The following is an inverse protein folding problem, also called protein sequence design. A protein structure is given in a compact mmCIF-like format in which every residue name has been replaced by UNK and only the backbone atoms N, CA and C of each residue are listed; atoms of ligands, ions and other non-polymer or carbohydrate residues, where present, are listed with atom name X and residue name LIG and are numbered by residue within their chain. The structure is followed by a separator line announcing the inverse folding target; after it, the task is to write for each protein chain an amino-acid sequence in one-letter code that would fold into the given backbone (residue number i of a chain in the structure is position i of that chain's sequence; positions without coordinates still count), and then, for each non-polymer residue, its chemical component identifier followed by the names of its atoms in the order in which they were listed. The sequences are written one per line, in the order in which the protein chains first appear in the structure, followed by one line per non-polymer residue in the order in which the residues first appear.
data_IF_505036117050
#
_entry.id   IF_505036117050
#
_cell.length_a   1.000
_cell.length_b   1.000
_cell.length_c   1.000
_cell.angle_alpha   90.00
_cell.angle_beta   90.00
_cell.angle_gamma   90.00
#
_symmetry.space_group_name_H-M   'P 1'
#
loop_
_entity.id
_entity.type
_entity.pdbx_description
1 polymer ?
#
# COMPACT_ATOMS: atom_id res chain seq x y z
N UNK A 1 2.96 22.20 -2.98
CA UNK A 1 3.94 21.07 -3.00
C UNK A 1 4.20 19.95 -4.25
N UNK A 2 5.44 19.92 -4.38
CA UNK A 2 5.65 18.97 -5.68
C UNK A 2 5.89 17.87 -4.93
N UNK A 3 5.25 17.16 -6.22
CA UNK A 3 5.56 15.20 -5.70
C UNK A 3 6.56 15.35 -5.86
N UNK A 4 7.17 14.05 -4.72
CA UNK A 4 8.91 13.73 -4.89
C UNK A 4 8.91 12.98 -6.17
N UNK A 5 8.28 12.20 -6.42
CA UNK A 5 8.31 11.38 -7.42
C UNK A 5 7.56 11.95 -8.66
N UNK A 6 8.02 12.56 -10.14
CA UNK A 6 7.61 13.72 -10.83
C UNK A 6 6.28 12.44 -11.75
N UNK A 7 5.08 12.78 -12.10
CA UNK A 7 3.99 11.89 -12.27
C UNK A 7 3.40 12.30 -13.57
N UNK A 8 2.88 11.81 -14.72
CA UNK A 8 1.74 12.45 -15.55
C UNK A 8 0.33 11.87 -15.10
N UNK A 9 -0.73 12.31 -15.06
CA UNK A 9 -1.71 12.03 -14.65
C UNK A 9 -2.56 11.79 -15.75
N UNK A 10 -3.25 11.04 -16.06
CA UNK A 10 -4.54 11.13 -17.51
C UNK A 10 -5.81 10.21 -17.06
N UNK A 11 -6.83 10.23 -17.34
CA UNK A 11 -7.78 9.44 -17.61
C UNK A 11 -7.90 8.66 -18.59
N UNK A 12 -8.02 6.96 -18.41
CA UNK A 12 -8.32 6.60 -19.35
C UNK A 12 -9.58 6.75 -20.28
N UNK A 13 -9.89 6.81 -21.47
CA UNK A 13 -11.60 7.03 -21.66
C UNK A 13 -12.01 6.34 -22.33
N UNK A 14 -11.84 4.48 -22.30
CA UNK A 14 -12.31 3.78 -22.23
C UNK A 14 -13.21 3.40 -21.04
N UNK A 15 -12.44 3.50 -19.87
CA UNK A 15 -12.57 2.66 -18.47
C UNK A 15 -12.80 3.86 -17.56
N UNK A 16 -12.72 5.15 -17.93
CA UNK A 16 -12.41 5.95 -17.09
C UNK A 16 -11.76 6.07 -15.77
N UNK A 17 -10.75 5.04 -16.33
CA UNK A 17 -9.63 5.03 -14.44
C UNK A 17 -8.52 6.29 -14.50
N UNK A 18 -8.89 6.96 -13.37
CA UNK A 18 -7.52 7.56 -13.74
C UNK A 18 -6.05 6.69 -13.49
N UNK A 19 -5.19 7.59 -14.15
CA UNK A 19 -3.94 6.87 -13.89
C UNK A 19 -2.84 7.56 -13.99
N UNK A 20 -1.63 7.06 -13.03
CA UNK A 20 -0.43 7.73 -12.82
C UNK A 20 0.63 7.17 -13.51
N UNK A 21 0.90 7.80 -14.74
CA UNK A 21 2.92 7.49 -15.07
C UNK A 21 3.74 7.93 -14.61
N UNK A 22 4.53 7.22 -14.03
CA UNK A 22 6.01 7.75 -13.68
C UNK A 22 7.19 7.03 -14.38
N UNK A 23 8.91 7.60 -14.63
CA UNK A 23 9.60 6.62 -15.13
C UNK A 23 10.63 7.02 -13.93
N UNK A 24 11.33 5.46 -13.90
CA UNK A 24 12.17 5.17 -13.34
C UNK A 24 12.08 4.79 -11.76
N UNK A 25 10.71 5.19 -11.42
CA UNK A 25 10.02 4.88 -10.14
C UNK A 25 10.60 3.16 -9.69
N UNK A 26 11.75 3.04 -9.86
CA UNK A 26 12.45 1.81 -9.12
C UNK A 26 11.37 1.55 -7.70
N UNK A 27 11.42 2.25 -6.37
CA UNK A 27 11.11 2.37 -5.10
C UNK A 27 9.86 1.51 -5.32
N UNK A 28 8.77 2.42 -6.12
CA UNK A 28 7.99 2.32 -6.27
C UNK A 28 7.49 0.67 -6.79
N UNK A 29 8.02 0.21 -7.64
CA UNK A 29 8.24 -0.98 -8.20
C UNK A 29 8.37 -2.02 -6.94
N UNK A 30 9.53 -1.99 -6.71
CA UNK A 30 9.49 -2.93 -5.50
C UNK A 30 8.92 -3.06 -4.15
N UNK A 31 8.15 -1.81 -3.83
CA UNK A 31 7.37 -1.75 -2.78
C UNK A 31 6.21 -2.55 -3.28
N UNK A 32 5.80 -2.39 -4.42
CA UNK A 32 4.57 -3.38 -5.24
C UNK A 32 4.94 -4.83 -5.49
N UNK A 33 6.04 -5.25 -5.99
CA UNK A 33 6.45 -7.16 -5.50
C UNK A 33 6.18 -7.65 -4.02
N UNK A 34 6.94 -6.73 -3.06
CA UNK A 34 7.14 -6.75 -1.37
C UNK A 34 5.89 -6.86 -1.22
N UNK A 35 4.54 -5.73 -1.47
CA UNK A 35 3.76 -6.43 -0.66
C UNK A 35 2.59 -7.61 -1.07
N UNK A 36 2.91 -7.98 -2.53
CA UNK A 36 2.54 -8.42 -3.42
C UNK A 36 2.69 -10.11 -2.48
N UNK A 37 4.45 -10.15 -2.68
CA UNK A 37 4.75 -11.22 -2.04
C UNK A 37 3.76 -11.53 -0.78
N UNK A 38 3.59 -10.88 -0.08
CA UNK A 38 3.23 -10.85 1.49
C UNK A 38 1.54 -10.95 1.91
N UNK A 39 1.07 -10.19 0.84
CA UNK A 39 -0.51 -11.25 0.29
C UNK A 39 -0.44 -12.70 -0.45
N UNK A 40 0.48 -13.39 -0.31
CA UNK A 40 0.50 -14.91 -0.79
C UNK A 40 1.10 -15.04 0.49
N UNK A 41 1.13 -15.00 1.61
CA UNK A 41 1.24 -15.91 2.46
C UNK A 41 0.31 -16.00 3.31
N UNK A 42 -0.63 -14.85 3.64
CA UNK A 42 -1.70 -15.41 4.20
C UNK A 42 -2.73 -14.38 3.56
N UNK A 43 -4.08 -15.18 3.48
CA UNK A 43 -5.15 -14.18 2.69
C UNK A 43 -5.84 -13.66 4.01
N UNK A 44 -5.36 -13.23 5.14
CA UNK A 44 -5.97 -12.65 6.02
C UNK A 44 -5.38 -11.09 6.19
N UNK A 45 -4.15 -10.84 5.89
CA UNK A 45 -3.52 -9.89 5.31
C UNK A 45 -4.47 -8.97 3.82
N UNK A 46 -4.71 -9.40 2.90
CA UNK A 46 -5.37 -8.79 1.93
C UNK A 46 -6.69 -8.24 2.29
N UNK A 47 -7.40 -9.56 3.01
CA UNK A 47 -8.96 -8.69 3.42
C UNK A 47 -8.53 -7.61 4.30
N UNK A 48 -7.56 -7.46 5.25
CA UNK A 48 -7.42 -6.55 6.44
C UNK A 48 -7.06 -5.09 5.61
N UNK A 49 -6.24 -5.50 4.58
CA UNK A 49 -5.78 -4.15 3.76
C UNK A 49 -6.58 -3.74 3.12
N UNK A 50 -7.69 -4.43 2.45
CA UNK A 50 -8.87 -3.98 1.79
C UNK A 50 -9.64 -2.91 3.12
N UNK A 51 -10.12 -3.79 3.99
CA UNK A 51 -10.70 -2.99 5.08
C UNK A 51 -10.15 -1.49 5.33
N UNK A 52 -9.00 -2.11 5.80
CA UNK A 52 -8.46 -0.76 6.45
C UNK A 52 -8.27 0.54 5.58
N UNK A 53 -7.94 0.06 4.11
CA UNK A 53 -7.95 1.15 3.41
C UNK A 53 -9.33 1.94 3.39
N UNK A 54 -11.00 0.86 3.44
CA UNK A 54 -11.68 1.61 3.39
C UNK A 54 -12.44 2.53 4.25
N UNK A 55 -11.53 1.77 5.46
CA UNK A 55 -11.58 2.72 6.80
C UNK A 55 -10.94 3.92 6.42
N UNK A 56 -10.11 4.36 6.48
CA UNK A 56 -9.23 5.30 6.38
C UNK A 56 -9.87 6.13 5.34
N UNK A 57 -9.84 5.88 3.90
CA UNK A 57 -10.52 6.46 3.27
C UNK A 57 -12.29 7.27 3.77
N UNK A 58 -12.79 6.63 4.50
CA UNK A 58 -13.98 7.02 4.87
C UNK A 58 -14.27 7.95 6.23
N UNK A 59 -12.56 8.10 6.81
CA UNK A 59 -12.24 8.90 7.83
C UNK A 59 -11.42 10.19 7.04
N UNK A 60 -11.66 10.03 5.80
CA UNK A 60 -10.33 10.88 5.58
C UNK A 60 -8.78 10.94 5.54
N UNK A 61 -8.35 10.23 6.00
CA UNK A 61 -6.94 9.55 6.91
C UNK A 61 -5.88 9.31 5.64
N UNK A 62 -6.47 9.00 4.25
CA UNK A 62 -5.96 8.36 3.57
C UNK A 62 -5.46 9.16 2.29
N UNK A 63 -4.52 10.14 2.35
CA UNK A 63 -4.00 11.28 1.67
C UNK A 63 -3.12 12.05 2.53
N UNK A 64 -1.64 11.34 1.25
CA UNK A 64 -0.41 12.60 1.28
C UNK A 64 -0.36 13.98 1.36
N UNK A 65 -1.36 13.98 0.26
CA UNK A 65 -1.68 15.54 -0.41
C UNK A 65 -2.30 16.23 1.06
N UNK A 66 -3.27 15.96 1.86
CA UNK A 66 -3.89 16.29 3.32
C UNK A 66 -3.12 15.95 4.34
N UNK A 67 -1.78 15.76 4.22
CA UNK A 67 -0.78 15.59 5.62
C UNK A 67 -1.31 14.23 5.72
N UNK A 68 -1.77 13.74 5.73
CA UNK A 68 -2.43 12.24 6.20
C UNK A 68 -1.64 10.93 5.38
N UNK A 69 -1.74 9.96 6.59
CA UNK A 69 -0.91 8.74 5.50
C UNK A 69 -1.60 8.57 4.20
N UNK A 70 -0.33 7.77 3.47
CA UNK A 70 -0.34 7.37 2.13
C UNK A 70 -0.91 5.37 2.63
N UNK A 71 -1.70 5.29 1.55
CA UNK A 71 -1.87 3.74 1.62
C UNK A 71 -0.87 2.79 1.62
N UNK A 72 0.19 3.09 1.53
CA UNK A 72 1.47 1.73 1.68
C UNK A 72 1.87 1.87 3.30
N UNK A 73 1.85 3.13 4.04
CA UNK A 73 1.62 3.07 5.48
C UNK A 73 0.89 2.60 5.98
N UNK A 74 -0.24 2.74 5.46
CA UNK A 74 -1.88 1.87 5.90
C UNK A 74 -1.57 0.07 6.07
N UNK A 75 -1.21 -0.19 5.34
CA UNK A 75 -0.69 -1.59 4.50
C UNK A 75 0.35 -2.27 5.24
N UNK A 76 1.01 -1.63 5.56
CA UNK A 76 2.17 -1.63 6.57
C UNK A 76 1.87 -1.57 8.27
N UNK A 77 0.90 -1.13 8.51
CA UNK A 77 0.37 -1.01 10.08
C UNK A 77 0.14 -2.56 10.05
N UNK A 78 -0.92 -2.66 8.87
CA UNK A 78 -1.56 -4.09 9.03
C UNK A 78 -0.80 -5.09 9.17
N UNK A 79 0.44 -5.02 8.10
CA UNK A 79 1.50 -6.31 8.12
C UNK A 79 1.92 -6.19 9.65
N UNK A 80 2.35 -5.40 10.21
CA UNK A 80 2.55 -4.68 11.63
C UNK A 80 1.97 -5.40 12.85
N UNK A 81 0.84 -5.20 12.74
CA UNK A 81 -0.71 -5.85 13.70
C UNK A 81 -0.25 -7.37 13.23
N UNK A 82 -0.24 -7.39 12.23
CA UNK A 82 -0.18 -9.88 11.98
C UNK A 82 0.75 -10.18 12.17
N UNK A 83 1.73 -9.10 12.40
CA UNK A 83 2.95 -9.93 12.83
C UNK A 83 3.62 -9.64 14.23
N UNK A 84 2.68 -8.78 15.35
CA UNK A 84 2.88 -9.04 17.06
C UNK A 84 1.10 -9.45 17.39
N UNK A 85 0.38 -10.38 16.58
CA UNK A 85 0.08 -11.28 16.92
C UNK A 85 0.20 -12.30 18.23
N UNK A 86 -0.49 -12.84 19.10
CA UNK A 86 -0.11 -14.07 19.82
C UNK A 86 -1.18 -15.03 19.35
N UNK A 87 -1.32 -16.03 18.44
CA UNK A 87 0.66 -16.55 18.08
C UNK A 87 0.82 -15.35 16.44
N UNK A 88 1.69 -15.07 16.05
CA UNK A 88 2.32 -14.01 15.00
C UNK A 88 1.52 -14.91 13.64
N UNK A 89 0.59 -13.98 13.06
CA UNK A 89 0.17 -14.32 11.50
C UNK A 89 0.78 -14.43 10.36
N UNK A 90 1.78 -13.08 10.26
CA UNK A 90 2.59 -13.43 9.45
C UNK A 90 4.02 -12.92 10.60
N UNK A 91 5.25 -13.85 9.44
CA UNK A 91 6.60 -13.55 9.97
C UNK A 91 7.24 -12.43 9.84
N UNK A 92 7.73 -12.03 10.77
CA UNK A 92 8.89 -10.88 10.47
C UNK A 92 9.39 -9.89 9.23
N UNK A 93 9.44 -9.11 8.65
CA UNK A 93 10.29 -8.81 7.34
C UNK A 93 11.55 -9.32 7.17
N UNK A 94 12.21 -9.42 7.91
CA UNK A 94 13.19 -9.83 7.92
C UNK A 94 14.15 -11.66 8.06
N UNK A 95 12.88 -11.86 8.11
CA UNK A 95 13.06 -13.25 7.89
C UNK A 95 12.65 -13.61 6.48
N UNK A 96 11.86 -12.97 6.12
CA UNK A 96 11.15 -12.89 4.40
C UNK A 96 12.06 -12.44 3.15
N UNK A 97 12.88 -11.10 3.71
CA UNK A 97 13.13 -10.43 2.30
C UNK A 97 14.99 -10.37 2.84
N UNK A 98 15.31 -10.89 2.40
CA UNK A 98 16.82 -11.32 2.41
C UNK A 98 17.96 -9.81 1.26
#
# INVERSE_FOLDING_TARGET
MRAKVPILKFVDTATGVECDISVGNKEGISKSLIIRFVTSIDERFQKLCFLMKAWARAHNINSPKDRTLNSVSIILLVAFHLQTRDPPILPPFSAILK
#
